data_IF_556266746294
#
_entry.id   IF_556266746294
#
_cell.length_a   1.000
_cell.length_b   1.000
_cell.length_c   1.000
_cell.angle_alpha   90.00
_cell.angle_beta   90.00
_cell.angle_gamma   90.00
#
_symmetry.space_group_name_H-M   'P 1'
#
loop_
_entity.id
_entity.type
_entity.pdbx_description
1 polymer ?
#
# COMPACT_ATOMS: atom_id res chain seq x y z
N UNK A 1 -48.82 -41.49 26.20
CA UNK A 1 -47.45 -41.89 25.43
C UNK A 1 -46.52 -40.44 25.58
N UNK A 2 -45.69 -40.86 26.50
CA UNK A 2 -44.84 -40.25 27.04
C UNK A 2 -43.27 -39.49 26.27
N UNK A 3 -43.75 -38.87 25.60
CA UNK A 3 -42.31 -38.43 24.62
C UNK A 3 -41.19 -38.02 25.86
N UNK A 4 -40.21 -38.92 26.10
CA UNK A 4 -39.39 -38.38 26.67
C UNK A 4 -38.33 -37.97 25.76
N UNK A 5 -38.00 -36.56 26.22
CA UNK A 5 -37.01 -35.34 26.25
C UNK A 5 -35.54 -36.10 26.46
N UNK A 6 -34.92 -36.17 25.37
CA UNK A 6 -33.36 -36.57 25.72
C UNK A 6 -33.03 -35.44 26.13
N UNK A 7 -32.23 -35.34 27.30
CA UNK A 7 -31.37 -34.36 27.58
C UNK A 7 -30.47 -33.53 26.69
N UNK A 8 -30.14 -32.41 26.97
CA UNK A 8 -28.97 -32.00 26.30
C UNK A 8 -27.50 -32.56 26.20
N UNK A 9 -27.05 -32.03 24.92
CA UNK A 9 -25.59 -32.47 25.71
C UNK A 9 -24.74 -32.29 26.51
N UNK A 10 -23.50 -32.66 27.44
CA UNK A 10 -22.95 -32.10 28.61
C UNK A 10 -22.28 -30.99 27.38
N UNK A 11 -22.31 -29.95 27.78
CA UNK A 11 -21.52 -28.51 27.97
C UNK A 11 -20.06 -29.00 27.29
N UNK A 12 -19.15 -28.81 26.39
CA UNK A 12 -18.11 -28.90 25.94
C UNK A 12 -17.80 -27.74 27.00
N UNK A 13 -17.23 -28.50 27.97
CA UNK A 13 -15.61 -27.35 28.45
C UNK A 13 -14.94 -27.08 27.67
N UNK A 14 -15.26 -25.83 26.35
CA UNK A 14 -14.24 -25.34 25.37
C UNK A 14 -13.79 -24.87 26.39
N UNK A 15 -12.22 -25.33 26.55
CA UNK A 15 -11.13 -24.69 27.68
C UNK A 15 -11.15 -22.87 26.76
N UNK A 16 -12.07 -22.47 27.56
CA UNK A 16 -12.14 -21.08 27.74
C UNK A 16 -11.09 -20.10 27.96
N UNK A 17 -10.19 -20.88 29.05
CA UNK A 17 -8.74 -20.64 29.73
C UNK A 17 -7.92 -20.38 27.91
N UNK A 18 -7.91 -21.39 27.22
CA UNK A 18 -6.82 -21.47 26.22
C UNK A 18 -7.82 -19.92 24.93
N UNK A 19 -8.71 -20.19 24.87
CA UNK A 19 -9.61 -19.01 24.21
C UNK A 19 -9.33 -17.95 24.38
N UNK A 20 -9.30 -17.51 26.20
CA UNK A 20 -8.71 -16.38 26.86
C UNK A 20 -7.07 -15.86 26.63
N UNK A 21 -6.54 -17.10 26.85
CA UNK A 21 -4.87 -16.90 26.37
C UNK A 21 -4.26 -16.18 24.98
N UNK A 22 -5.04 -16.87 24.14
CA UNK A 22 -4.88 -16.19 22.48
C UNK A 22 -5.70 -15.49 22.24
N UNK A 23 -6.62 -14.90 23.07
CA UNK A 23 -6.89 -13.24 23.01
C UNK A 23 -5.82 -12.55 23.49
N UNK A 24 -5.41 -12.54 24.80
CA UNK A 24 -4.49 -11.97 25.49
C UNK A 24 -3.15 -11.51 24.79
N UNK A 25 -2.82 -12.67 23.90
CA UNK A 25 -1.88 -12.80 23.15
C UNK A 25 -1.89 -11.88 22.01
N UNK A 26 -3.25 -11.92 21.44
CA UNK A 26 -3.40 -10.93 20.88
C UNK A 26 -3.46 -10.11 20.61
N UNK A 27 -3.84 -9.61 21.65
CA UNK A 27 -3.86 -7.88 22.40
C UNK A 27 -2.45 -7.92 22.72
N UNK A 28 -1.93 -8.41 23.34
CA UNK A 28 -0.30 -8.02 23.61
C UNK A 28 0.60 -7.92 21.69
N UNK A 29 0.25 -8.32 20.96
CA UNK A 29 0.74 -8.20 19.46
C UNK A 29 0.36 -7.38 18.88
N UNK A 30 -0.78 -6.95 19.10
CA UNK A 30 -1.25 -5.72 18.53
C UNK A 30 -0.81 -4.39 19.80
N UNK A 31 -0.38 -4.39 20.66
CA UNK A 31 -0.19 -3.42 21.37
C UNK A 31 1.39 -2.93 21.44
N UNK A 32 2.04 -4.07 21.36
CA UNK A 32 3.85 -4.29 21.26
C UNK A 32 4.35 -3.44 20.10
N UNK A 33 3.17 -2.84 19.15
CA UNK A 33 3.50 -2.27 17.58
C UNK A 33 4.63 -3.16 16.42
N UNK A 34 5.35 -4.69 16.95
CA UNK A 34 5.94 -5.18 16.54
C UNK A 34 5.36 -5.98 15.42
N UNK A 35 4.23 -5.57 14.77
CA UNK A 35 3.74 -5.59 13.07
C UNK A 35 5.44 -6.00 12.58
N UNK A 36 5.24 -7.52 12.51
CA UNK A 36 6.62 -7.56 11.26
C UNK A 36 5.78 -6.92 9.72
N UNK A 37 6.70 -5.99 10.01
CA UNK A 37 6.47 -5.52 8.56
C UNK A 37 5.88 -6.84 7.27
N UNK A 38 4.98 -6.21 6.85
CA UNK A 38 5.17 -7.19 5.28
C UNK A 38 5.64 -7.67 4.85
N UNK A 39 6.35 -8.63 4.63
CA UNK A 39 7.74 -8.66 3.43
C UNK A 39 7.71 -8.05 2.75
N UNK A 40 8.52 -6.99 1.95
CA UNK A 40 8.76 -6.18 0.87
C UNK A 40 8.77 -6.95 -0.02
N UNK A 41 8.21 -7.83 -0.14
CA UNK A 41 8.04 -9.59 -1.54
C UNK A 41 7.85 -8.45 -2.92
N UNK A 42 7.32 -7.82 -3.09
CA UNK A 42 6.94 -7.28 -4.17
C UNK A 42 7.08 -6.04 -4.70
N UNK A 43 8.33 -5.39 -3.97
CA UNK A 43 9.04 -4.10 -4.32
C UNK A 43 10.14 -4.60 -4.93
N UNK A 44 10.71 -4.69 -6.35
CA UNK A 44 11.27 -4.49 -7.39
C UNK A 44 12.65 -3.39 -7.34
N UNK A 45 12.50 -2.69 -6.25
CA UNK A 45 13.16 -1.38 -5.83
C UNK A 45 13.18 -1.54 -4.25
N UNK A 46 14.29 -1.64 -3.46
CA UNK A 46 14.04 -0.82 -1.98
C UNK A 46 14.80 0.92 -2.06
N UNK A 47 13.89 1.88 -1.57
CA UNK A 47 14.81 3.22 -1.03
C UNK A 47 15.24 2.51 0.12
N UNK A 48 17.04 3.25 0.47
CA UNK A 48 17.24 3.96 1.81
C UNK A 48 16.05 4.41 3.26
N UNK A 49 16.58 3.44 4.06
CA UNK A 49 15.45 4.32 4.95
C UNK A 49 16.28 5.58 5.30
N UNK A 50 17.11 5.61 4.86
CA UNK A 50 17.68 6.94 5.36
C UNK A 50 17.66 8.34 4.47
N UNK A 51 16.70 7.75 3.44
CA UNK A 51 16.17 9.05 2.72
C UNK A 51 15.21 9.98 2.86
N UNK A 52 15.48 11.43 3.14
CA UNK A 52 14.31 12.05 3.63
C UNK A 52 13.62 11.99 2.80
N UNK A 53 12.00 12.44 3.61
CA UNK A 53 10.76 12.79 2.73
C UNK A 53 10.93 13.57 1.28
N UNK A 54 11.42 14.65 1.82
CA UNK A 54 12.06 16.00 0.80
C UNK A 54 12.58 14.80 -0.48
N UNK A 55 13.41 14.50 0.04
CA UNK A 55 14.64 13.74 -1.23
C UNK A 55 13.56 12.56 -1.85
N UNK A 56 12.83 12.00 -1.09
CA UNK A 56 11.80 11.30 -2.23
C UNK A 56 10.72 11.73 -2.89
N UNK A 57 10.41 12.83 -2.32
CA UNK A 57 9.29 13.48 -3.69
C UNK A 57 10.11 13.95 -4.61
N UNK A 58 11.19 14.76 -4.77
CA UNK A 58 12.61 15.07 -5.75
C UNK A 58 12.83 13.67 -6.51
N UNK A 59 13.26 12.73 -5.70
CA UNK A 59 13.52 11.13 -6.82
C UNK A 59 12.27 11.03 -7.65
N UNK A 60 10.92 10.78 -6.87
CA UNK A 60 9.73 10.08 -7.74
C UNK A 60 9.53 11.72 -8.53
N UNK A 61 9.88 12.45 -8.53
CA UNK A 61 9.34 13.90 -9.78
C UNK A 61 10.47 13.38 -10.94
N UNK A 62 11.47 12.98 -10.28
CA UNK A 62 12.59 12.85 -11.74
C UNK A 62 12.14 11.78 -12.87
N UNK A 63 11.92 10.18 -11.53
CA UNK A 63 11.39 9.20 -12.50
C UNK A 63 10.20 9.21 -13.68
N UNK A 64 9.16 10.14 -12.95
CA UNK A 64 8.05 10.90 -13.54
C UNK A 64 8.32 11.16 -14.53
N UNK A 65 9.01 12.32 -14.96
CA UNK A 65 10.14 13.13 -15.90
C UNK A 65 10.85 11.88 -16.88
N UNK A 66 11.30 10.75 -16.38
CA UNK A 66 11.97 10.30 -17.00
C UNK A 66 10.81 9.26 -17.89
N UNK A 67 9.98 8.96 -16.98
CA UNK A 67 8.74 7.86 -17.52
C UNK A 67 8.23 8.84 -18.34
N UNK A 68 7.43 10.22 -18.46
CA UNK A 68 6.81 10.95 -19.22
C UNK A 68 7.39 10.91 -20.61
N UNK A 69 9.10 11.06 -20.75
CA UNK A 69 9.80 11.42 -22.11
C UNK A 69 9.65 10.05 -22.78
N UNK A 70 10.09 8.92 -22.00
CA UNK A 70 9.90 7.85 -22.65
C UNK A 70 8.49 6.91 -23.41
N UNK A 71 7.41 7.68 -22.59
CA UNK A 71 6.08 7.20 -23.10
C UNK A 71 6.01 8.34 -24.28
N UNK A 72 6.31 9.72 -24.05
CA UNK A 72 6.27 10.30 -25.32
C UNK A 72 6.76 10.25 -26.75
N UNK A 73 7.95 9.36 -26.35
CA UNK A 73 8.90 9.18 -27.63
C UNK A 73 8.87 7.94 -28.03
N UNK A 74 8.09 6.85 -27.44
CA UNK A 74 7.33 5.50 -28.05
C UNK A 74 5.82 6.06 -28.47
N UNK A 75 5.12 7.38 -28.39
CA UNK A 75 4.32 7.16 -29.34
C UNK A 75 4.41 7.68 -30.10
N UNK A 76 5.37 8.52 -30.57
CA UNK A 76 6.08 9.19 -31.86
C UNK A 76 6.06 8.06 -32.73
N UNK A 77 7.06 6.73 -32.43
CA UNK A 77 6.78 5.99 -33.25
C UNK A 77 5.89 4.98 -33.63
N UNK A 78 4.94 4.95 -32.98
CA UNK A 78 3.37 4.06 -33.24
C UNK A 78 2.56 4.88 -34.16
N UNK A 79 1.32 4.41 -34.15
CA UNK A 79 0.35 4.80 -35.30
C UNK A 79 -1.37 4.33 -34.60
N UNK A 80 -2.28 4.75 -35.31
CA UNK A 80 -3.38 4.19 -34.39
C UNK A 80 -3.39 4.42 -32.96
N UNK A 81 -4.25 3.13 -32.67
CA UNK A 81 -4.73 2.74 -31.21
C UNK A 81 -3.83 2.85 -30.59
N UNK A 82 -2.09 2.49 -30.55
CA UNK A 82 -1.37 2.00 -29.85
C UNK A 82 -0.45 3.20 -29.54
N UNK A 83 -1.03 4.03 -30.63
CA UNK A 83 -0.07 5.64 -30.37
C UNK A 83 -1.49 6.26 -29.24
N UNK A 84 -2.45 6.04 -29.17
CA UNK A 84 -3.19 7.07 -28.64
C UNK A 84 -2.96 6.24 -26.86
N UNK A 85 -3.45 4.70 -27.05
CA UNK A 85 -2.56 4.07 -25.61
C UNK A 85 -1.68 4.91 -24.96
N UNK A 86 -0.48 5.06 -25.78
CA UNK A 86 0.56 5.38 -24.91
C UNK A 86 0.59 6.91 -24.69
N UNK A 87 0.08 7.56 -25.49
CA UNK A 87 -0.20 8.59 -25.07
C UNK A 87 -1.09 8.88 -23.76
N UNK A 88 -2.02 7.75 -23.80
CA UNK A 88 -2.85 7.84 -22.33
C UNK A 88 -1.89 7.71 -21.31
N UNK A 89 -1.35 7.03 -21.50
CA UNK A 89 -0.48 6.79 -20.33
C UNK A 89 0.62 7.99 -19.90
N UNK A 90 1.46 8.52 -21.31
CA UNK A 90 2.11 9.66 -20.55
C UNK A 90 1.09 10.61 -20.41
N UNK A 91 -0.13 11.22 -20.61
CA UNK A 91 -1.04 12.21 -19.70
C UNK A 91 -1.27 11.99 -17.83
N UNK A 92 -1.22 10.80 -18.12
CA UNK A 92 -1.18 10.13 -16.73
C UNK A 92 -0.24 10.39 -15.71
N UNK A 93 1.14 10.37 -16.56
CA UNK A 93 2.24 10.61 -15.97
C UNK A 93 2.77 12.20 -15.17
N UNK A 94 2.02 12.99 -16.90
CA UNK A 94 1.83 14.72 -16.44
C UNK A 94 0.88 14.74 -15.07
N UNK A 95 -0.20 13.98 -15.38
CA UNK A 95 -0.73 14.36 -13.93
C UNK A 95 -0.54 13.78 -12.78
N UNK A 96 0.43 12.69 -12.47
CA UNK A 96 1.02 12.78 -11.17
C UNK A 96 2.17 13.11 -11.35
N UNK A 97 2.72 13.61 -11.86
CA UNK A 97 4.12 14.58 -11.49
C UNK A 97 3.36 15.65 -11.43
N UNK A 98 2.13 16.65 -11.52
CA UNK A 98 1.68 18.06 -11.28
C UNK A 98 1.56 17.28 -9.64
N UNK A 99 0.74 15.90 -9.41
CA UNK A 99 0.44 15.89 -7.84
C UNK A 99 1.64 16.16 -7.06
N UNK A 100 2.78 15.32 -7.29
CA UNK A 100 3.97 15.85 -6.89
C UNK A 100 4.35 16.67 -6.54
N UNK A 101 4.37 17.63 -7.63
CA UNK A 101 4.99 19.10 -7.70
C UNK A 101 4.44 19.58 -6.62
N UNK A 102 3.01 19.32 -6.51
CA UNK A 102 1.78 20.01 -5.65
C UNK A 102 2.01 19.76 -4.22
N UNK A 103 2.62 18.52 -4.04
CA UNK A 103 3.24 17.59 -2.61
C UNK A 103 4.15 18.34 -2.07
N UNK A 104 5.18 19.03 -3.37
CA UNK A 104 6.76 19.69 -2.87
C UNK A 104 5.97 21.09 -2.41
N UNK A 105 5.15 21.98 -2.91
CA UNK A 105 4.90 23.07 -2.87
C UNK A 105 4.09 23.48 -1.49
N UNK A 106 3.45 22.20 -1.18
CA UNK A 106 2.80 22.05 0.32
C UNK A 106 3.73 22.40 1.31
N UNK A 107 4.76 21.47 1.37
CA UNK A 107 5.64 21.44 2.17
C UNK A 107 6.78 22.85 2.41
N UNK A 108 7.01 23.30 1.39
CA UNK A 108 7.44 24.59 1.22
C UNK A 108 6.48 25.87 1.80
N UNK A 109 5.62 25.18 2.51
CA UNK A 109 4.80 26.38 3.21
C UNK A 109 4.68 25.78 4.93
N UNK A 110 5.13 25.04 4.78
CA UNK A 110 4.91 24.83 5.99
C UNK A 110 6.46 25.13 7.38
N UNK A 111 7.16 26.37 6.70
CA UNK A 111 8.24 27.03 7.28
C UNK A 111 7.99 28.23 7.30
N UNK A 112 6.77 29.01 7.41
CA UNK A 112 6.10 30.32 7.93
C UNK A 112 5.83 30.24 9.12
#
# INVERSE_FOLDING_TARGET
>A
MEKSVPDPPPETSTDETRDRSALYRAIDFYLTGDQPTRPDELRFYNVSKDVSFEDTQLYVADLLRCASVTAYQCGDQLKGADRAMVYSIWHLLEIAKAMVDHSIECLGMKKG
#
